data_IF_885318841850
#
_entry.id   IF_885318841850
#
_cell.length_a   1.000
_cell.length_b   1.000
_cell.length_c   1.000
_cell.angle_alpha   90.00
_cell.angle_beta   90.00
_cell.angle_gamma   90.00
#
_symmetry.space_group_name_H-M   'P 1'
#
loop_
_entity.id
_entity.type
_entity.pdbx_description
1 polymer ?
#
# COMPACT_ATOMS: atom_id res chain seq x y z
N UNK A 1 -5.04 9.01 41.44
CA UNK A 1 -6.44 8.03 41.12
C UNK A 1 -6.20 7.99 39.36
N UNK A 2 -5.76 6.41 39.26
CA UNK A 2 -5.81 5.96 37.54
C UNK A 2 -7.16 5.74 37.31
N UNK A 3 -7.44 5.86 36.06
CA UNK A 3 -8.71 5.25 35.23
C UNK A 3 -8.75 3.78 35.68
N UNK A 4 -10.27 3.57 35.85
CA UNK A 4 -10.27 1.90 35.31
C UNK A 4 -9.83 1.24 34.36
N UNK A 5 -9.56 1.95 33.44
CA UNK A 5 -9.41 1.21 32.08
C UNK A 5 -7.34 1.00 32.63
N UNK A 6 -6.88 1.71 33.36
CA UNK A 6 -5.55 1.25 33.39
C UNK A 6 -5.51 0.70 34.50
N UNK A 7 -6.30 0.72 35.98
CA UNK A 7 -6.23 -0.53 36.85
C UNK A 7 -6.34 -2.24 36.16
N UNK A 8 -7.61 -2.16 35.07
CA UNK A 8 -7.93 -3.41 34.85
C UNK A 8 -6.82 -3.85 33.57
N UNK A 9 -5.86 -2.97 33.03
CA UNK A 9 -4.75 -3.67 32.39
C UNK A 9 -3.41 -3.81 33.80
N UNK A 10 -3.66 -3.14 34.47
CA UNK A 10 -2.64 -3.75 35.69
C UNK A 10 -2.93 -4.89 36.01
N UNK A 11 -4.20 -4.64 36.67
CA UNK A 11 -4.20 -6.37 37.30
C UNK A 11 -4.43 -6.91 36.18
N UNK A 12 -4.39 -7.42 34.28
CA UNK A 12 -4.48 -7.68 33.79
C UNK A 12 -2.68 -8.85 33.62
N UNK A 13 -2.24 -7.65 33.49
CA UNK A 13 -0.64 -7.34 33.13
C UNK A 13 0.33 -8.30 34.48
N UNK A 14 -0.39 -7.84 35.40
CA UNK A 14 0.34 -8.66 36.48
C UNK A 14 -0.04 -10.11 36.92
N UNK A 15 -1.84 -10.37 36.45
CA UNK A 15 -1.97 -11.77 35.96
C UNK A 15 -1.51 -12.63 35.27
N UNK A 16 -0.79 -11.94 34.14
CA UNK A 16 -0.69 -12.91 33.32
C UNK A 16 1.19 -13.21 33.43
N UNK A 17 1.80 -12.27 34.22
CA UNK A 17 3.31 -12.47 34.96
C UNK A 17 3.03 -13.97 35.89
N UNK A 18 1.99 -13.62 36.99
CA UNK A 18 2.02 -14.46 37.73
C UNK A 18 1.49 -16.15 37.27
N UNK A 19 0.95 -15.74 36.24
CA UNK A 19 0.27 -16.93 35.58
C UNK A 19 1.62 -17.87 34.75
N UNK A 20 2.57 -16.95 34.45
CA UNK A 20 3.96 -17.31 33.62
C UNK A 20 4.80 -17.43 34.73
N UNK A 21 4.91 -17.09 35.61
CA UNK A 21 5.79 -17.70 36.99
C UNK A 21 5.04 -19.09 37.40
N UNK A 22 4.50 -19.16 37.40
CA UNK A 22 3.58 -20.75 37.99
C UNK A 22 3.30 -21.88 37.02
N UNK A 23 3.42 -21.57 35.57
CA UNK A 23 3.67 -22.60 34.50
C UNK A 23 5.38 -22.47 34.58
N UNK A 24 6.14 -21.77 34.99
CA UNK A 24 7.83 -21.63 34.78
C UNK A 24 7.90 -22.63 36.04
N UNK A 25 7.24 -23.12 37.20
CA UNK A 25 7.43 -23.77 38.41
C UNK A 25 8.50 -22.65 39.20
N UNK A 26 8.36 -21.82 38.97
CA UNK A 26 8.97 -20.40 40.28
C UNK A 26 8.44 -20.17 41.15
N UNK A 27 6.68 -20.70 41.26
CA UNK A 27 5.32 -20.40 42.12
C UNK A 27 4.65 -21.61 42.01
N UNK A 28 4.03 -22.24 42.92
CA UNK A 28 3.35 -22.87 43.28
C UNK A 28 1.80 -22.74 42.81
N UNK A 29 1.71 -21.05 42.94
CA UNK A 29 0.16 -20.97 42.95
C UNK A 29 -0.09 -19.31 42.68
N UNK A 30 -0.73 -19.02 42.21
CA UNK A 30 -1.30 -17.62 41.11
C UNK A 30 -1.50 -16.29 42.35
N UNK A 31 -1.00 -15.85 43.14
CA UNK A 31 -1.13 -14.90 44.20
C UNK A 31 -2.46 -14.01 44.27
N UNK A 32 -2.44 -13.68 42.87
CA UNK A 32 -3.68 -12.71 42.58
C UNK A 32 -4.72 -13.58 41.51
N UNK A 33 -4.93 -14.77 41.81
CA UNK A 33 -6.34 -15.17 40.98
C UNK A 33 -7.78 -14.93 41.54
N UNK A 34 -7.67 -14.22 42.53
CA UNK A 34 -9.33 -14.04 43.34
C UNK A 34 -9.06 -12.29 43.29
N UNK A 35 -8.37 -11.39 42.55
CA UNK A 35 -8.31 -10.12 42.92
C UNK A 35 -9.04 -10.18 41.49
N UNK A 36 -9.80 -9.35 41.86
CA UNK A 36 -11.05 -8.72 41.01
C UNK A 36 -10.23 -7.75 40.30
N UNK A 37 -10.90 -7.70 38.58
CA UNK A 37 -10.55 -6.53 37.83
C UNK A 37 -11.85 -5.58 37.57
N UNK A 38 -12.16 -4.48 37.83
CA UNK A 38 -12.72 -3.33 37.71
C UNK A 38 -13.45 -3.54 36.59
N UNK A 39 -15.01 -3.91 36.20
CA UNK A 39 -15.57 -3.83 35.23
C UNK A 39 -16.15 -2.96 34.52
N UNK A 40 -14.80 -2.47 33.36
CA UNK A 40 -14.88 -1.11 32.35
C UNK A 40 -15.89 -1.60 31.46
N UNK A 41 -17.48 -1.06 31.55
CA UNK A 41 -18.22 -0.84 30.38
C UNK A 41 -17.72 -0.15 28.99
N UNK A 42 -17.43 -1.22 28.18
CA UNK A 42 -17.23 -0.92 26.60
C UNK A 42 -18.08 0.05 25.71
N UNK A 43 -18.00 1.20 26.43
CA UNK A 43 -18.16 2.41 25.14
C UNK A 43 -17.70 2.46 23.95
N UNK A 44 -18.66 1.35 23.22
CA UNK A 44 -18.51 1.81 21.52
C UNK A 44 -18.15 3.14 21.24
N UNK A 45 -16.91 2.96 20.45
CA UNK A 45 -16.05 4.34 20.33
C UNK A 45 -17.33 4.77 18.85
N UNK A 46 -18.18 5.69 19.03
CA UNK A 46 -18.98 6.19 17.87
C UNK A 46 -18.28 6.03 16.52
N UNK A 47 -18.58 5.71 15.44
CA UNK A 47 -18.11 6.21 14.53
C UNK A 47 -18.42 7.73 13.87
N UNK A 48 -17.79 8.43 13.03
CA UNK A 48 -17.89 9.62 12.17
C UNK A 48 -19.12 9.53 11.66
N UNK A 49 -19.78 10.22 10.84
CA UNK A 49 -21.10 9.79 9.83
C UNK A 49 -19.96 10.37 8.64
N UNK A 50 -20.36 9.39 7.22
CA UNK A 50 -19.80 9.96 5.91
C UNK A 50 -19.76 11.59 5.71
N UNK A 51 -20.71 12.18 6.04
CA UNK A 51 -20.35 13.37 5.91
C UNK A 51 -19.34 14.24 6.76
N UNK A 52 -19.37 13.94 7.71
CA UNK A 52 -18.41 14.18 8.94
C UNK A 52 -17.04 13.75 8.22
N UNK A 53 -16.63 12.81 7.98
CA UNK A 53 -15.53 12.48 7.29
C UNK A 53 -15.11 13.39 5.73
N UNK A 54 -16.16 13.67 4.89
CA UNK A 54 -16.14 14.24 3.92
C UNK A 54 -15.67 15.82 4.24
N UNK A 55 -16.19 16.42 5.27
CA UNK A 55 -15.63 17.90 6.04
C UNK A 55 -14.04 17.49 6.35
N UNK A 56 -14.03 16.69 7.24
CA UNK A 56 -12.67 16.46 7.28
C UNK A 56 -11.47 16.21 6.35
N UNK A 57 -11.68 15.63 5.36
CA UNK A 57 -10.85 15.49 4.28
C UNK A 57 -10.81 16.49 3.37
N UNK A 58 -12.02 17.66 3.18
CA UNK A 58 -12.15 18.78 2.64
C UNK A 58 -11.07 19.40 3.27
N UNK A 59 -11.01 20.31 4.88
CA UNK A 59 -10.13 20.97 5.04
C UNK A 59 -8.96 21.19 4.39
N UNK A 60 -7.91 20.47 4.44
CA UNK A 60 -6.80 20.85 4.09
C UNK A 60 -6.32 20.99 2.54
N UNK A 61 -7.90 21.20 1.80
CA UNK A 61 -8.51 21.26 0.65
C UNK A 61 -8.32 22.88 0.14
N UNK A 62 -8.54 23.41 1.47
CA UNK A 62 -8.49 25.38 1.84
C UNK A 62 -7.63 25.96 1.17
N UNK A 63 -6.37 25.27 1.57
CA UNK A 63 -5.02 25.90 1.30
C UNK A 63 -3.92 25.50 0.45
N UNK A 64 -2.98 26.15 -0.10
CA UNK A 64 -2.59 25.69 -1.35
C UNK A 64 -1.18 25.10 -0.92
N UNK A 65 -0.77 24.99 0.21
CA UNK A 65 0.79 24.71 0.64
C UNK A 65 0.99 23.53 0.37
N UNK A 66 2.45 23.25 0.57
CA UNK A 66 3.06 21.67 -0.12
C UNK A 66 1.94 21.18 1.15
N UNK A 67 2.30 21.22 2.78
CA UNK A 67 2.13 20.69 3.67
C UNK A 67 0.27 20.62 3.77
N UNK A 68 -0.06 21.13 3.32
CA UNK A 68 -1.62 20.97 3.22
C UNK A 68 -2.05 19.72 2.17
N UNK A 69 -1.25 19.83 0.82
CA UNK A 69 -1.51 18.72 -0.01
C UNK A 69 -1.12 17.22 0.60
N UNK A 70 0.18 17.48 1.82
CA UNK A 70 0.79 16.36 1.91
C UNK A 70 -0.40 15.90 2.95
N UNK A 71 -1.25 16.92 3.99
CA UNK A 71 -2.22 16.31 4.50
C UNK A 71 -3.53 15.76 4.07
N UNK A 72 -4.49 16.53 2.78
CA UNK A 72 -4.61 15.67 2.18
C UNK A 72 -4.51 14.55 2.05
N UNK A 73 -3.53 14.14 1.69
CA UNK A 73 -2.81 12.68 0.94
C UNK A 73 -2.96 11.60 2.07
N UNK A 74 -2.31 12.16 2.99
CA UNK A 74 -2.95 11.46 4.28
C UNK A 74 -3.65 10.92 5.03
N UNK A 75 -4.73 11.80 5.10
CA UNK A 75 -6.26 11.73 5.35
C UNK A 75 -7.21 10.80 4.39
N UNK A 76 -6.90 11.37 3.53
CA UNK A 76 -7.44 10.30 2.34
C UNK A 76 -7.13 9.07 1.92
N UNK A 77 -5.79 8.74 2.09
CA UNK A 77 -5.12 7.68 2.59
C UNK A 77 -5.79 6.87 3.39
N UNK A 78 -5.28 7.19 4.81
CA UNK A 78 -5.89 6.49 6.20
C UNK A 78 -7.19 6.38 5.77
N UNK A 79 -8.41 6.90 5.19
CA UNK A 79 -9.61 6.53 5.25
C UNK A 79 -9.90 5.73 4.47
N UNK A 80 -9.39 5.49 3.00
CA UNK A 80 -9.26 4.89 2.10
C UNK A 80 -8.65 3.25 2.70
N UNK A 81 -7.57 3.10 2.98
CA UNK A 81 -7.08 2.14 3.52
C UNK A 81 -7.24 1.35 4.91
N UNK A 82 -8.44 2.23 5.46
CA UNK A 82 -8.35 1.97 7.04
C UNK A 82 -7.40 1.17 7.41
N UNK A 83 -5.69 1.62 7.72
CA UNK A 83 -5.01 1.01 7.36
C UNK A 83 -4.41 1.94 9.47
N UNK A 84 -3.02 1.43 10.29
CA UNK A 84 -3.06 2.07 11.50
C UNK A 84 -2.29 3.14 11.29
N UNK A 85 -2.03 4.01 11.75
CA UNK A 85 -1.27 5.38 11.80
C UNK A 85 0.23 5.01 11.86
N UNK A 86 0.55 4.05 12.46
CA UNK A 86 1.93 3.17 12.39
C UNK A 86 2.51 2.99 11.18
N UNK A 87 1.12 2.38 10.19
CA UNK A 87 1.83 1.42 8.97
C UNK A 87 1.46 2.57 8.08
N UNK A 88 0.79 3.48 8.15
CA UNK A 88 0.74 4.94 7.15
C UNK A 88 2.31 5.92 7.21
N UNK A 89 2.84 5.61 8.55
CA UNK A 89 3.83 6.57 8.89
C UNK A 89 5.28 5.94 8.45
N UNK A 90 5.18 4.46 8.35
CA UNK A 90 6.08 3.90 7.78
C UNK A 90 6.19 3.17 6.10
N UNK A 91 5.03 4.01 5.70
CA UNK A 91 5.26 3.76 3.67
C UNK A 91 6.25 4.41 3.29
N UNK A 92 7.18 4.40 2.49
CA UNK A 92 7.84 4.45 1.52
C UNK A 92 6.88 4.79 0.16
N UNK A 93 7.83 4.95 -0.98
CA UNK A 93 7.53 5.54 -2.22
C UNK A 93 7.23 4.17 -3.01
N UNK A 94 8.25 2.82 -3.10
CA UNK A 94 7.57 2.04 -3.11
C UNK A 94 6.80 1.30 -2.69
N UNK A 95 6.31 1.39 -1.70
CA UNK A 95 4.32 0.70 -1.22
C UNK A 95 3.48 1.29 -1.77
N UNK A 96 3.28 2.08 -2.66
CA UNK A 96 2.42 2.76 -3.06
C UNK A 96 2.30 2.54 -4.65
N UNK A 97 1.20 1.58 -4.88
CA UNK A 97 1.12 1.49 -7.00
C UNK A 97 -0.17 2.13 -7.14
N UNK A 98 -0.10 3.55 -7.36
CA UNK A 98 -0.91 4.11 -7.67
C UNK A 98 -1.60 4.11 -8.86
N UNK A 99 -1.11 3.53 -9.67
CA UNK A 99 -1.41 2.96 -11.07
C UNK A 99 -2.40 1.82 -10.95
N UNK A 100 -1.82 0.64 -10.28
CA UNK A 100 -2.48 -0.43 -9.98
C UNK A 100 -3.87 -0.33 -8.92
N UNK A 101 -3.75 0.94 -8.21
CA UNK A 101 -4.80 1.26 -7.36
C UNK A 101 -4.45 0.58 -5.93
N UNK A 102 -3.32 0.56 -5.18
CA UNK A 102 -3.33 -0.21 -4.17
C UNK A 102 -2.23 -0.06 -3.43
N UNK A 103 -2.10 0.15 -2.08
CA UNK A 103 -1.27 -0.12 -0.92
C UNK A 103 -0.49 -1.04 -0.42
N UNK A 104 0.75 -1.46 -0.20
CA UNK A 104 1.45 -2.21 0.38
C UNK A 104 1.94 -1.83 1.81
N UNK A 105 1.44 -2.58 3.02
CA UNK A 105 0.88 -2.84 4.34
C UNK A 105 1.52 -3.68 5.01
N UNK A 106 2.90 -3.28 5.84
CA UNK A 106 3.74 -4.07 6.27
C UNK A 106 3.58 -4.15 7.78
N UNK A 107 2.62 -5.62 8.25
CA UNK A 107 1.97 -5.42 9.38
C UNK A 107 3.26 -6.59 10.50
N UNK A 108 2.71 -6.64 11.76
CA UNK A 108 3.80 -6.78 12.62
C UNK A 108 4.78 -8.34 12.68
N UNK A 109 5.25 -8.94 12.70
CA UNK A 109 6.39 -10.14 12.29
C UNK A 109 6.35 -10.26 10.73
N UNK A 110 6.82 -8.50 9.90
CA UNK A 110 7.09 -9.13 8.62
C UNK A 110 5.72 -9.41 7.55
N UNK A 111 4.36 -9.52 8.00
CA UNK A 111 3.78 -10.09 7.08
C UNK A 111 2.96 -9.17 6.47
N UNK A 112 3.06 -9.05 5.26
CA UNK A 112 2.66 -7.94 4.36
C UNK A 112 1.08 -8.31 3.51
N UNK A 113 0.02 -6.92 3.39
CA UNK A 113 -1.15 -7.03 2.94
C UNK A 113 -0.87 -6.09 1.95
N UNK A 114 -1.48 -6.46 0.95
CA UNK A 114 -2.26 -4.98 -0.58
C UNK A 114 -3.27 -4.85 0.14
N UNK A 115 -3.82 -3.69 0.45
CA UNK A 115 -5.19 -3.22 0.07
C UNK A 115 -5.23 -2.15 -0.89
N UNK A 116 -6.55 -2.32 -1.25
CA UNK A 116 -7.18 -1.47 -2.86
C UNK A 116 -7.16 0.08 -2.28
N UNK A 117 -7.15 1.49 -2.98
CA UNK A 117 -7.78 2.07 -2.61
C UNK A 117 -8.23 2.64 -4.38
N UNK A 118 -9.38 4.09 -3.42
CA UNK A 118 -10.03 3.91 -4.76
C UNK A 118 -9.14 5.39 -5.73
N UNK A 119 -9.81 5.14 -7.21
CA UNK A 119 -8.97 6.08 -7.71
C UNK A 119 -9.12 8.00 -7.46
N UNK A 120 -9.47 8.45 -6.41
CA UNK A 120 -9.56 9.55 -5.81
C UNK A 120 -8.61 9.78 -4.82
N UNK A 121 -8.23 8.64 -4.21
CA UNK A 121 -7.38 8.62 -2.93
C UNK A 121 -6.12 8.30 -4.00
N UNK A 122 -5.62 7.57 -5.06
CA UNK A 122 -4.24 7.46 -5.64
C UNK A 122 -3.66 8.68 -6.35
N UNK A 123 -5.17 9.49 -6.67
CA UNK A 123 -5.43 10.80 -7.82
C UNK A 123 -4.42 11.91 -6.59
N UNK A 124 -5.02 11.86 -4.92
CA UNK A 124 -4.67 12.55 -4.49
C UNK A 124 -3.05 12.38 -3.58
N UNK A 125 -2.76 11.32 -3.58
CA UNK A 125 -1.11 10.67 -3.28
C UNK A 125 -0.35 11.23 -4.02
N UNK A 126 -0.87 10.73 -5.49
CA UNK A 126 -0.19 11.28 -6.88
C UNK A 126 0.01 12.73 -6.73
N UNK A 127 -1.07 13.90 -6.54
CA UNK A 127 -0.41 15.12 -7.10
C UNK A 127 0.48 15.67 -5.64
N UNK A 128 0.06 14.88 -4.71
CA UNK A 128 1.31 15.02 -3.58
C UNK A 128 2.76 14.75 -3.59
N UNK A 129 2.96 13.65 -4.47
CA UNK A 129 4.32 12.87 -4.69
C UNK A 129 5.01 13.25 -5.75
N UNK A 130 4.00 14.23 -7.08
CA UNK A 130 4.78 14.72 -7.93
C UNK A 130 5.01 16.14 -7.74
N UNK A 131 3.60 17.05 -7.04
CA UNK A 131 4.24 18.16 -6.74
C UNK A 131 4.81 19.22 -5.41
N UNK A 132 4.33 18.32 -4.66
CA UNK A 132 4.59 19.01 -3.24
C UNK A 132 5.77 18.34 -2.50
N UNK A 133 5.81 16.82 -2.76
CA UNK A 133 6.59 15.90 -1.95
C UNK A 133 8.54 16.64 -2.31
N UNK A 134 8.98 17.11 -3.38
CA UNK A 134 10.01 17.66 -3.81
C UNK A 134 10.42 19.23 -3.30
N UNK A 135 9.26 19.83 -2.84
CA UNK A 135 9.37 21.13 -2.31
C UNK A 135 9.26 21.06 -0.65
N UNK A 136 9.28 19.93 -0.27
CA UNK A 136 9.35 19.46 1.55
C UNK A 136 10.67 18.77 1.45
N UNK A 137 11.09 17.93 0.87
CA UNK A 137 12.45 16.75 0.61
C UNK A 137 13.23 17.73 -0.93
N UNK A 138 14.43 18.85 -1.10
CA UNK A 138 15.00 18.56 -1.82
C UNK A 138 15.97 17.89 -2.25
N UNK A 139 16.30 17.59 -1.42
CA UNK A 139 17.08 16.07 -1.31
C UNK A 139 16.68 14.91 -1.79
N UNK A 140 16.98 14.00 -2.53
CA UNK A 140 16.38 13.09 -3.14
C UNK A 140 17.06 11.58 -2.33
N UNK A 141 17.40 11.71 -1.02
CA UNK A 141 17.76 10.27 -0.61
C UNK A 141 16.80 9.83 0.52
N UNK A 142 15.60 10.92 0.99
CA UNK A 142 14.57 9.99 1.68
C UNK A 142 13.73 9.25 0.90
N UNK A 143 13.34 8.18 1.23
CA UNK A 143 12.33 7.11 0.98
C UNK A 143 11.02 7.24 1.48
N UNK A 144 11.19 7.76 2.26
CA UNK A 144 9.55 7.76 3.23
C UNK A 144 8.42 8.49 2.20
N UNK A 145 7.43 7.81 2.21
CA UNK A 145 6.15 8.43 1.55
C UNK A 145 5.51 10.11 2.24
N UNK A 146 5.67 10.50 3.38
CA UNK A 146 5.23 11.17 4.05
C UNK A 146 5.87 11.81 4.99
N UNK A 147 6.47 13.33 4.55
CA UNK A 147 7.78 13.89 5.08
C UNK A 147 7.07 15.14 6.20
N UNK A 148 7.57 15.43 7.25
CA UNK A 148 7.85 16.44 7.97
C UNK A 148 8.39 18.09 6.97
N UNK A 149 8.45 18.99 7.84
CA UNK A 149 8.42 20.23 6.78
C UNK A 149 9.94 20.17 7.24
N UNK A 150 10.83 19.53 7.58
CA UNK A 150 12.56 19.47 7.38
C UNK A 150 12.73 18.82 6.39
N UNK A 151 12.04 17.48 6.23
CA UNK A 151 12.45 16.48 5.13
C UNK A 151 12.33 15.01 5.46
N UNK A 152 12.46 14.94 6.51
CA UNK A 152 12.32 13.94 7.16
C UNK A 152 11.03 13.10 7.36
N UNK A 153 10.83 11.85 7.60
CA UNK A 153 9.56 11.15 7.68
C UNK A 153 8.89 11.71 9.31
N UNK A 154 7.57 11.90 8.37
CA UNK A 154 6.67 12.15 9.79
C UNK A 154 6.14 11.54 10.65
N UNK A 155 6.35 11.58 11.84
CA UNK A 155 6.22 11.34 13.04
C UNK A 155 4.33 10.96 13.77
N UNK A 156 4.10 9.66 14.13
CA UNK A 156 2.98 9.71 14.28
C UNK A 156 2.39 10.93 15.34
N UNK A 157 3.23 11.04 16.30
CA UNK A 157 2.55 12.56 16.84
C UNK A 157 2.23 13.61 16.41
N UNK A 158 3.18 13.80 15.15
CA UNK A 158 2.90 14.89 14.28
C UNK A 158 1.91 14.58 13.20
N UNK A 159 1.63 13.52 12.97
CA UNK A 159 0.56 13.18 12.18
C UNK A 159 -1.07 13.37 13.25
N UNK A 160 -0.90 12.85 14.97
CA UNK A 160 -1.70 13.25 15.47
C UNK A 160 -2.54 14.55 15.60
N UNK A 161 -1.00 15.97 15.86
CA UNK A 161 -2.05 17.35 15.81
C UNK A 161 -1.98 17.81 14.47
N UNK A 162 -2.40 17.24 13.71
CA UNK A 162 -2.58 17.50 12.03
C UNK A 162 -4.26 17.40 11.98
N UNK A 163 -4.45 16.14 12.53
CA UNK A 163 -5.33 15.68 12.65
C UNK A 163 -6.31 16.36 13.67
N UNK A 164 -5.87 16.65 14.31
CA UNK A 164 -7.03 17.18 15.34
C UNK A 164 -7.13 18.74 14.94
N UNK A 165 -5.57 19.03 14.25
CA UNK A 165 -6.37 20.97 14.00
C UNK A 165 -7.25 20.39 13.22
N UNK A 166 -7.46 19.66 11.54
CA UNK A 166 -8.12 19.57 10.67
C UNK A 166 -9.46 19.38 11.25
N UNK A 167 -9.61 18.40 12.52
CA UNK A 167 -10.93 17.62 12.39
C UNK A 167 -11.65 19.38 13.78
N UNK A 168 -10.63 20.21 14.46
CA UNK A 168 -11.04 21.15 14.87
C UNK A 168 -11.36 22.39 13.64
N UNK A 169 -10.76 22.35 12.75
CA UNK A 169 -11.26 23.28 11.82
C UNK A 169 -12.62 22.58 10.87
N UNK A 170 -12.64 21.42 11.13
CA UNK A 170 -14.01 20.83 10.43
C UNK A 170 -15.01 21.11 11.38
N UNK A 171 -15.01 21.83 12.15
CA UNK A 171 -16.05 22.24 13.59
C UNK A 171 -16.81 20.61 13.68
N UNK A 172 -15.96 19.26 13.90
CA UNK A 172 -16.32 17.95 14.53
C UNK A 172 -16.38 18.22 16.23
N UNK A 173 -17.42 17.68 16.56
CA UNK A 173 -17.96 18.21 18.19
C UNK A 173 -17.26 16.52 18.63
N UNK A 174 -16.99 15.60 18.29
CA UNK A 174 -16.55 14.11 18.50
C UNK A 174 -14.91 14.41 18.61
N UNK A 175 -14.34 13.56 19.62
CA UNK A 175 -12.84 13.22 19.28
C UNK A 175 -12.52 12.76 18.48
N UNK A 176 -11.90 13.02 17.12
CA UNK A 176 -11.07 12.58 16.09
C UNK A 176 -10.21 11.79 16.49
N UNK A 177 -9.24 10.52 16.31
CA UNK A 177 -8.15 10.07 16.18
C UNK A 177 -8.41 8.72 15.18
N UNK A 178 -6.88 8.91 15.13
CA UNK A 178 -6.27 7.62 13.71
C UNK A 178 -7.07 6.24 13.86
N UNK A 179 -7.55 6.07 15.05
CA UNK A 179 -8.59 4.88 15.38
C UNK A 179 -10.23 5.04 15.18
N UNK A 180 -10.59 6.60 15.45
CA UNK A 180 -12.12 6.75 15.11
C UNK A 180 -12.06 6.43 12.98
N UNK A 181 -11.05 6.92 12.69
CA UNK A 181 -11.14 6.96 11.27
C UNK A 181 -11.26 5.44 10.73
N UNK A 182 -10.05 4.75 11.65
CA UNK A 182 -10.41 3.22 11.12
C UNK A 182 -11.44 2.63 11.67
N UNK A 183 -12.25 3.05 12.84
CA UNK A 183 -13.00 2.17 12.91
C UNK A 183 -14.36 3.14 11.95
N UNK A 184 -14.65 4.10 11.85
CA UNK A 184 -15.39 4.82 10.80
C UNK A 184 -15.65 4.07 8.87
N UNK A 185 -13.83 3.66 8.66
CA UNK A 185 -13.94 2.64 7.83
C UNK A 185 -14.59 1.77 7.64
N UNK A 186 -14.37 0.68 9.15
CA UNK A 186 -14.58 -0.70 9.11
C UNK A 186 -16.28 -0.62 8.91
N UNK A 187 -17.10 0.30 9.69
CA UNK A 187 -18.14 0.68 9.89
C UNK A 187 -19.35 1.01 8.43
N UNK A 188 -18.47 2.06 7.94
CA UNK A 188 -18.76 2.43 6.66
C UNK A 188 -18.78 1.26 5.20
N UNK A 189 -17.51 0.20 5.35
CA UNK A 189 -17.77 -0.90 4.57
C UNK A 189 -19.03 -2.17 4.82
N UNK A 190 -19.07 -2.39 6.28
CA UNK A 190 -19.86 -2.93 6.74
C UNK A 190 -21.24 -2.37 6.35
N UNK A 191 -21.97 -1.31 6.36
CA UNK A 191 -23.03 -0.31 5.88
C UNK A 191 -23.32 -0.56 4.78
N UNK A 192 -21.52 -0.20 3.57
CA UNK A 192 -22.20 0.14 2.09
C UNK A 192 -22.36 -1.69 1.89
N UNK A 193 -22.43 -2.81 2.47
CA UNK A 193 -22.59 -4.19 2.17
C UNK A 193 -21.13 -4.99 1.95
N UNK A 194 -20.17 -4.79 2.42
CA UNK A 194 -19.28 -6.03 2.35
C UNK A 194 -19.43 -6.87 3.35
N UNK A 195 -19.18 -7.61 3.45
CA UNK A 195 -18.94 -9.42 4.35
C UNK A 195 -18.00 -8.83 5.59
N UNK A 196 -18.41 -9.20 6.71
CA UNK A 196 -17.24 -8.90 7.53
C UNK A 196 -15.80 -9.68 7.29
N UNK A 197 -15.57 -10.48 6.84
CA UNK A 197 -14.47 -11.42 6.30
C UNK A 197 -13.44 -10.62 5.49
N UNK A 198 -14.19 -10.04 4.29
CA UNK A 198 -13.30 -9.10 3.86
C UNK A 198 -12.83 -7.66 4.42
N UNK A 199 -13.81 -7.01 5.68
CA UNK A 199 -13.48 -6.02 6.65
C UNK A 199 -12.49 -6.49 7.00
N UNK A 200 -11.86 -7.63 7.61
CA UNK A 200 -11.38 -8.13 8.37
C UNK A 200 -9.81 -8.41 7.55
N UNK A 201 -9.76 -8.75 6.65
CA UNK A 201 -8.63 -9.03 5.87
C UNK A 201 -8.37 -7.87 5.54
N UNK A 202 -8.72 -6.70 5.32
CA UNK A 202 -8.53 -5.33 4.76
C UNK A 202 -7.78 -4.58 5.55
N UNK A 203 -8.51 -4.90 7.13
CA UNK A 203 -8.00 -4.07 8.36
C UNK A 203 -6.76 -4.82 8.93
N UNK A 204 -5.92 -6.23 8.23
CA UNK A 204 -5.02 -6.87 8.59
C UNK A 204 -5.38 -7.33 10.33
N UNK A 205 -6.29 -7.74 10.85
CA UNK A 205 -6.39 -8.24 11.97
C UNK A 205 -5.61 -10.06 11.93
N UNK A 206 -5.12 -9.94 13.02
CA UNK A 206 -4.18 -11.14 13.82
C UNK A 206 -4.48 -12.09 13.72
N UNK A 207 -5.95 -12.63 14.17
CA UNK A 207 -6.34 -13.86 14.43
C UNK A 207 -7.45 -14.72 13.74
N UNK A 208 -6.61 -15.34 12.60
CA UNK A 208 -7.34 -16.28 11.68
C UNK A 208 -6.31 -17.63 12.61
N UNK A 209 -6.90 -18.32 13.17
CA UNK A 209 -6.55 -20.02 13.70
C UNK A 209 -6.52 -20.17 11.80
N UNK A 210 -5.45 -20.89 11.37
CA UNK A 210 -5.02 -21.52 10.30
C UNK A 210 -4.69 -19.97 9.20
N UNK A 211 -3.15 -20.04 8.69
CA UNK A 211 -2.83 -19.46 7.70
C UNK A 211 -2.29 -20.20 6.73
N UNK A 212 -3.00 -20.53 5.60
CA UNK A 212 -2.10 -20.80 3.85
C UNK A 212 -2.78 -21.03 2.80
N UNK A 213 -4.46 -20.29 2.90
CA UNK A 213 -5.03 -20.39 1.64
C UNK A 213 -5.11 -19.35 0.43
N UNK A 214 -4.54 -18.26 1.02
CA UNK A 214 -5.42 -17.44 0.03
C UNK A 214 -4.04 -15.90 -0.30
N UNK A 215 -3.10 -16.58 -1.07
CA UNK A 215 -2.10 -15.48 -1.36
C UNK A 215 -2.65 -14.79 -2.77
N UNK A 216 -3.38 -16.00 -4.09
CA UNK A 216 -3.32 -14.37 -5.03
C UNK A 216 -5.10 -14.87 -5.71
N UNK A 217 -6.43 -15.67 -4.87
CA UNK A 217 -7.27 -15.62 -5.28
C UNK A 217 -8.14 -14.14 -4.55
N UNK A 218 -7.41 -13.53 -3.23
CA UNK A 218 -8.22 -12.64 -2.63
C UNK A 218 -8.27 -11.50 -2.93
N UNK A 219 -7.27 -10.79 -3.99
CA UNK A 219 -6.79 -9.72 -4.17
C UNK A 219 -8.32 -8.83 -5.13
N UNK A 220 -8.77 -9.81 -5.97
CA UNK A 220 -9.58 -9.16 -7.01
C UNK A 220 -11.04 -9.06 -5.76
N UNK A 221 -11.21 -10.16 -5.63
CA UNK A 221 -12.21 -10.45 -5.02
C UNK A 221 -13.10 -9.45 -3.25
N UNK A 222 -11.40 -8.62 -3.17
CA UNK A 222 -11.36 -7.98 -1.91
C UNK A 222 -11.43 -6.36 -3.38
N UNK A 223 -10.40 -6.49 -4.04
CA UNK A 223 -10.69 -5.24 -5.16
C UNK A 223 -12.45 -4.91 -5.43
N UNK A 224 -12.99 -5.77 -5.71
CA UNK A 224 -14.61 -5.85 -6.23
C UNK A 224 -15.53 -5.62 -4.61
N UNK A 225 -15.25 -6.18 -3.58
CA UNK A 225 -15.77 -5.93 -2.32
C UNK A 225 -15.53 -4.72 -2.26
N UNK A 226 -14.77 -3.78 -2.14
CA UNK A 226 -13.85 -2.54 -1.53
C UNK A 226 -14.96 -1.40 -3.06
N UNK A 227 -14.75 -1.84 -3.37
CA UNK A 227 -15.50 -0.99 -5.12
C UNK A 227 -17.10 -0.89 -4.79
N UNK A 228 -17.21 -2.04 -4.46
CA UNK A 228 -18.96 -1.75 -4.25
C UNK A 228 -19.32 -1.23 -2.99
N UNK A 229 -18.53 -0.93 -1.99
CA UNK A 229 -19.14 -0.83 -0.49
C UNK A 229 -18.63 0.58 0.22
N UNK A 230 -17.26 0.62 -0.61
CA UNK A 230 -16.77 1.63 -0.03
C UNK A 230 -17.46 3.05 -0.31
N UNK A 231 -17.84 3.91 0.85
CA UNK A 231 -18.72 5.22 0.84
C UNK A 231 -17.94 6.18 -0.66
N UNK A 232 -16.78 6.17 -0.59
CA UNK A 232 -16.14 7.08 -2.01
C UNK A 232 -16.15 6.94 -2.99
N UNK A 233 -16.70 5.35 -3.86
CA UNK A 233 -16.94 5.08 -5.09
C UNK A 233 -18.28 5.16 -5.25
N UNK A 234 -18.98 5.26 -4.53
CA UNK A 234 -20.77 5.40 -4.49
C UNK A 234 -20.92 7.22 -4.80
N UNK A 235 -19.63 7.89 -4.16
CA UNK A 235 -20.05 9.43 -4.38
C UNK A 235 -18.61 10.23 -4.31
N UNK A 236 -18.61 10.50 -5.65
CA UNK A 236 -17.71 11.12 -6.44
C UNK A 236 -18.05 12.51 -6.30
N UNK A 237 -16.85 13.44 -5.71
CA UNK A 237 -17.06 14.42 -5.47
C UNK A 237 -17.51 15.39 -6.84
N UNK A 238 -18.08 16.87 -6.81
CA UNK A 238 -18.92 17.22 -7.45
C UNK A 238 -17.89 17.66 -8.62
N UNK A 239 -16.78 17.81 -8.58
CA UNK A 239 -15.88 17.94 -9.42
C UNK A 239 -15.53 17.36 -10.73
N UNK A 240 -16.43 16.11 -10.70
CA UNK A 240 -15.74 15.39 -11.49
C UNK A 240 -16.92 14.53 -11.41
N UNK A 241 -17.92 14.77 -12.40
CA UNK A 241 -18.82 14.49 -13.47
C UNK A 241 -17.64 14.40 -14.91
N UNK A 242 -17.06 13.11 -14.57
CA UNK A 242 -16.36 13.09 -16.65
C UNK A 242 -17.72 12.62 -17.06
N UNK A 243 -17.96 13.54 -18.43
CA UNK A 243 -19.31 13.44 -19.49
C UNK A 243 -19.49 11.84 -19.51
N UNK A 244 -20.50 11.55 -19.69
CA UNK A 244 -21.45 9.93 -19.87
C UNK A 244 -20.91 9.22 -21.05
N UNK A 245 -19.92 10.02 -21.61
CA UNK A 245 -19.85 9.01 -23.26
C UNK A 245 -18.65 8.80 -22.63
N UNK A 246 -17.39 8.79 -21.59
CA UNK A 246 -16.18 8.17 -21.17
C UNK A 246 -16.86 6.47 -20.62
N UNK A 247 -17.79 6.19 -20.62
CA UNK A 247 -17.92 4.74 -20.73
C UNK A 247 -17.49 3.25 -21.11
N UNK A 248 -17.45 4.09 -22.92
CA UNK A 248 -16.90 3.08 -23.82
C UNK A 248 -15.31 3.63 -24.13
N UNK A 249 -14.57 4.25 -23.51
CA UNK A 249 -13.05 4.79 -24.09
C UNK A 249 -12.41 4.30 -23.26
N UNK A 250 -12.12 3.69 -22.02
CA UNK A 250 -11.57 2.99 -21.36
C UNK A 250 -11.07 1.54 -22.03
N UNK A 251 -12.00 0.65 -22.19
CA UNK A 251 -11.49 -0.61 -23.44
C UNK A 251 -11.24 -0.74 -24.67
N UNK A 252 -11.21 0.59 -24.92
CA UNK A 252 -10.72 0.77 -26.59
C UNK A 252 -9.04 1.67 -26.70
N UNK A 253 -9.33 2.19 -25.92
CA UNK A 253 -8.09 2.90 -25.22
C UNK A 253 -6.14 2.04 -24.82
N UNK A 254 -7.40 0.62 -23.84
CA UNK A 254 -6.20 -0.40 -23.41
C UNK A 254 -6.24 -1.10 -25.11
N UNK A 255 -7.41 -1.80 -25.82
CA UNK A 255 -7.30 -1.99 -27.20
C UNK A 255 -5.85 -1.24 -28.35
N UNK A 256 -6.59 0.13 -28.29
CA UNK A 256 -5.33 0.47 -29.06
C UNK A 256 -3.98 0.52 -28.73
N UNK A 257 -3.71 0.74 -27.08
CA UNK A 257 -2.47 0.30 -26.65
C UNK A 257 -1.95 -0.96 -26.97
N UNK A 258 -2.85 -1.95 -26.69
CA UNK A 258 -2.52 -3.48 -27.27
C UNK A 258 -1.80 -3.38 -28.98
N UNK A 259 -2.86 -2.85 -29.77
CA UNK A 259 -2.53 -2.99 -30.91
C UNK A 259 -0.91 -2.20 -31.69
N UNK A 260 -0.83 -0.87 -30.90
CA UNK A 260 0.74 -0.21 -30.81
C UNK A 260 1.34 -1.18 -30.59
N UNK A 261 1.75 -1.85 -29.38
CA UNK A 261 2.24 -2.78 -28.73
C UNK A 261 2.81 -4.16 -29.74
N UNK A 262 1.79 -4.56 -30.66
CA UNK A 262 1.96 -5.31 -31.69
C UNK A 262 2.72 -4.87 -32.89
N UNK A 263 2.46 -3.52 -33.52
CA UNK A 263 3.04 -2.98 -34.49
C UNK A 263 4.20 -2.76 -33.79
N UNK A 264 4.41 -2.19 -32.80
CA UNK A 264 6.02 -2.13 -32.33
C UNK A 264 6.53 -3.65 -32.36
N UNK A 265 6.01 -4.59 -32.26
CA UNK A 265 6.70 -6.34 -31.72
C UNK A 265 6.70 -6.85 -33.29
N UNK A 266 5.99 -6.54 -34.33
CA UNK A 266 6.68 -6.77 -35.68
C UNK A 266 7.64 -5.71 -36.51
N UNK A 267 7.86 -4.39 -36.27
CA UNK A 267 8.76 -3.45 -36.45
C UNK A 267 10.54 -4.09 -36.03
N UNK A 268 10.35 -4.72 -34.39
CA UNK A 268 11.47 -5.12 -34.24
C UNK A 268 11.70 -6.85 -34.88
N UNK A 269 10.92 -7.69 -35.13
CA UNK A 269 11.16 -8.61 -36.05
C UNK A 269 11.27 -8.49 -37.62
N UNK A 270 11.03 -7.07 -38.33
CA UNK A 270 11.60 -6.97 -39.61
C UNK A 270 12.91 -5.96 -39.49
N UNK A 271 13.49 -5.90 -38.25
CA UNK A 271 14.27 -5.45 -37.88
C UNK A 271 15.55 -6.78 -37.88
N UNK A 272 15.28 -7.57 -37.43
CA UNK A 272 15.99 -8.87 -36.95
C UNK A 272 15.98 -9.80 -38.19
N UNK A 273 14.52 -9.62 -38.73
CA UNK A 273 15.15 -10.29 -40.90
C UNK A 273 15.97 -9.57 -41.58
N UNK A 274 15.84 -8.25 -41.29
CA UNK A 274 17.06 -7.25 -42.52
C UNK A 274 18.66 -7.97 -41.93
N UNK A 275 18.45 -7.66 -41.02
CA UNK A 275 20.16 -8.32 -40.04
C UNK A 275 20.65 -9.55 -40.62
N UNK A 276 19.38 -10.80 -40.83
CA UNK A 276 19.98 -12.28 -40.71
C UNK A 276 19.90 -12.06 -42.75
N UNK A 277 19.47 -11.32 -43.25
CA UNK A 277 19.66 -11.35 -45.16
C UNK A 277 20.72 -10.58 -45.51
N UNK A 278 21.07 -9.66 -44.87
CA UNK A 278 22.62 -8.92 -45.25
C UNK A 278 23.55 -9.79 -44.73
N UNK A 279 23.55 -10.60 -44.24
CA UNK A 279 24.79 -11.90 -43.70
C UNK A 279 24.60 -13.25 -44.46
N UNK A 280 23.62 -13.32 -45.37
CA UNK A 280 23.33 -14.59 -46.39
C UNK A 280 23.97 -13.79 -47.84
N UNK A 281 24.20 -12.23 -48.22
CA UNK A 281 24.40 -12.17 -49.26
C UNK A 281 25.90 -12.11 -49.91
N UNK A 282 26.86 -12.33 -48.22
CA UNK A 282 28.25 -11.99 -48.49
C UNK A 282 28.92 -13.13 -48.88
N UNK A 283 28.19 -14.21 -49.02
CA UNK A 283 28.23 -15.45 -49.43
C UNK A 283 28.25 -16.08 -51.05
N UNK A 284 28.19 -15.84 -51.48
CA UNK A 284 28.42 -16.19 -53.47
C UNK A 284 28.56 -15.14 -54.33
N UNK A 285 29.72 -15.28 -54.28
CA UNK A 285 31.01 -14.68 -55.83
C UNK A 285 32.00 -15.74 -55.53
N UNK A 286 32.34 -16.34 -56.63
CA UNK A 286 33.38 -17.40 -56.34
C UNK A 286 33.54 -16.67 -57.37
N UNK A 287 35.15 -16.04 -57.52
CA UNK A 287 36.73 -15.89 -58.36
C UNK A 287 37.84 -16.10 -57.56
N UNK A 288 38.26 -17.56 -57.70
CA UNK A 288 39.35 -18.26 -57.95
C UNK A 288 40.10 -17.80 -59.46
N UNK A 289 41.55 -18.13 -59.09
CA UNK A 289 43.10 -18.33 -58.39
C UNK A 289 44.04 -17.53 -58.51
N UNK A 290 44.66 -17.33 -57.79
CA UNK A 290 46.34 -17.23 -57.72
C UNK A 290 46.83 -18.30 -56.27
N UNK A 291 47.73 -19.28 -56.14
CA UNK A 291 48.85 -19.26 -55.61
C UNK A 291 50.16 -19.43 -56.23
N UNK A 292 51.23 -18.94 -55.49
CA UNK A 292 51.74 -19.75 -54.00
C UNK A 292 53.05 -19.15 -53.01
N UNK A 293 53.00 -19.46 -52.03
CA UNK A 293 54.49 -19.36 -51.18
C UNK A 293 54.21 -18.69 -49.82
N UNK A 294 54.62 -18.57 -48.77
CA UNK A 294 55.38 -19.74 -48.13
C UNK A 294 55.06 -20.15 -46.75
N UNK A 295 54.70 -21.43 -46.43
CA UNK A 295 55.84 -21.72 -45.43
C UNK A 295 55.54 -21.53 -43.77
N UNK A 296 55.41 -22.74 -43.06
CA UNK A 296 56.55 -23.48 -41.50
C UNK A 296 55.47 -22.63 -40.48
N UNK A 297 54.64 -23.79 -39.87
CA UNK A 297 55.29 -24.58 -38.87
C UNK A 297 54.57 -23.51 -37.13
N UNK A 298 54.26 -24.02 -36.56
CA UNK A 298 54.34 -25.14 -35.17
C UNK A 298 52.61 -25.16 -34.38
N UNK A 299 52.31 -26.15 -33.91
CA UNK A 299 52.24 -27.32 -33.10
C UNK A 299 51.98 -26.48 -31.59
N UNK A 300 50.85 -27.32 -30.84
CA UNK A 300 50.38 -28.69 -30.78
C UNK A 300 48.84 -28.23 -29.55
N UNK A 301 48.17 -28.90 -30.17
CA UNK A 301 46.79 -29.64 -29.28
C UNK A 301 47.10 -29.52 -27.47
N UNK A 302 45.78 -30.87 -27.01
CA UNK A 302 45.21 -30.38 -25.84
C UNK A 302 45.03 -31.10 -24.89
N UNK A 303 44.14 -31.57 -23.84
CA UNK A 303 43.90 -32.68 -22.96
C UNK A 303 42.69 -31.99 -22.05
N UNK A 304 41.69 -32.80 -21.98
CA UNK A 304 40.94 -33.82 -20.98
C UNK A 304 41.04 -33.23 -19.77
N UNK A 305 40.15 -34.10 -18.75
CA UNK A 305 38.61 -34.76 -18.51
C UNK A 305 38.29 -34.87 -17.32
N UNK A 306 37.19 -34.84 -17.52
CA UNK A 306 36.40 -35.58 -16.18
C UNK A 306 36.58 -35.74 -14.77
N UNK A 307 36.25 -35.59 -13.67
CA UNK A 307 35.69 -36.55 -12.85
C UNK A 307 34.71 -35.93 -11.33
N UNK A 308 33.42 -36.59 -11.09
CA UNK A 308 32.86 -36.13 -9.76
C UNK A 308 33.15 -37.40 -9.10
N UNK A 309 32.45 -37.69 -7.74
CA UNK A 309 31.52 -36.84 -7.10
C UNK A 309 31.60 -36.01 -6.21
#
# INVERSE_FOLDING_TARGET
NYAPTTVARKVAAIRSLFSFMVAEGILKSNPIQGVPSPRIGKALPKPISISQVRRLLEQPAKLSTPEARRDRAMLELLYASGMRVSELMSLNLDDVDLEGGYVRCLGKGGKERVIPIHDQAALVVKDYIEKSRPRLAPADDEKALFLNRLGDRLTRQGFWQILKGHAKAANLEVEITPHTLRHSFATHMLNGGADLRSVQELLGHANISTTQVYTHLTTRRLKEVYENAHPREQHPSPEHTCPEHCRGSRRDAIRKKLSNFFEYFQSFHIIFQSFHTTFQTFSNVSILPILPKLHRLTHLTPFLTQKQP
#
